data_IF_004332249415
#
_entry.id   IF_004332249415
#
_cell.length_a   1.000
_cell.length_b   1.000
_cell.length_c   1.000
_cell.angle_alpha   90.00
_cell.angle_beta   90.00
_cell.angle_gamma   90.00
#
_symmetry.space_group_name_H-M   'P 1'
#
loop_
_entity.id
_entity.type
_entity.pdbx_description
1 polymer ?
#
# COMPACT_ATOMS: atom_id res chain seq x y z
N UNK A 1 32.25 -22.35 -8.55
CA UNK A 1 31.78 -21.12 -8.66
C UNK A 1 30.60 -21.19 -9.50
N UNK A 2 29.68 -21.08 -8.38
CA UNK A 2 28.33 -20.94 -9.19
C UNK A 2 27.65 -19.33 -9.11
N UNK A 3 27.05 -19.08 -10.69
CA UNK A 3 26.75 -17.84 -10.77
C UNK A 3 25.21 -17.52 -9.94
N UNK A 4 25.25 -17.33 -9.41
CA UNK A 4 23.91 -16.88 -9.08
C UNK A 4 23.24 -16.37 -10.12
N UNK A 5 22.40 -16.73 -11.09
CA UNK A 5 21.16 -16.25 -11.72
C UNK A 5 20.27 -15.08 -11.14
N UNK A 6 20.80 -14.09 -11.65
CA UNK A 6 20.00 -13.19 -11.00
C UNK A 6 18.31 -12.92 -11.49
N UNK A 7 18.16 -12.87 -10.33
CA UNK A 7 16.08 -13.23 -10.09
C UNK A 7 15.66 -11.71 -10.88
N UNK A 8 15.34 -11.57 -12.17
CA UNK A 8 14.54 -11.01 -12.80
C UNK A 8 13.29 -10.63 -12.20
N UNK A 9 12.97 -10.13 -11.08
CA UNK A 9 11.77 -9.70 -9.99
C UNK A 9 10.83 -9.24 -10.72
N UNK A 10 10.57 -9.13 -11.46
CA UNK A 10 9.34 -8.59 -12.44
C UNK A 10 8.59 -8.85 -13.18
N UNK A 11 8.50 -10.15 -13.40
CA UNK A 11 7.14 -10.59 -13.83
C UNK A 11 6.76 -11.95 -13.53
N UNK A 12 5.90 -11.78 -11.97
CA UNK A 12 4.76 -12.91 -12.02
C UNK A 12 3.33 -13.00 -12.96
N UNK A 13 3.35 -13.97 -13.84
CA UNK A 13 2.02 -13.78 -14.97
C UNK A 13 1.40 -15.08 -14.09
N UNK A 14 -0.17 -14.94 -13.22
CA UNK A 14 -0.61 -15.49 -12.97
C UNK A 14 -1.87 -15.66 -13.76
N UNK A 15 -2.26 -16.23 -14.56
CA UNK A 15 -3.24 -16.99 -15.11
C UNK A 15 -4.18 -15.86 -15.78
N UNK A 16 -5.11 -16.51 -16.43
CA UNK A 16 -5.97 -15.55 -17.45
C UNK A 16 -6.92 -14.51 -15.96
N UNK A 17 -6.59 -12.98 -16.16
CA UNK A 17 -6.90 -12.39 -15.41
C UNK A 17 -5.86 -11.28 -14.33
N UNK A 18 -4.67 -11.80 -14.95
CA UNK A 18 -3.49 -11.30 -14.29
C UNK A 18 -3.29 -9.95 -14.27
N UNK A 19 -3.14 -8.82 -13.58
CA UNK A 19 -2.89 -7.48 -13.76
C UNK A 19 -1.54 -7.24 -13.79
N UNK A 20 -0.83 -6.35 -14.05
CA UNK A 20 0.73 -5.91 -13.77
C UNK A 20 0.45 -4.37 -13.20
N UNK A 21 1.10 -4.45 -11.80
CA UNK A 21 0.93 -3.30 -10.62
C UNK A 21 2.40 -2.71 -11.37
N UNK A 22 2.26 -1.30 -11.02
CA UNK A 22 3.66 -0.26 -10.95
C UNK A 22 3.08 0.32 -9.63
N UNK A 23 4.46 -0.03 -8.56
CA UNK A 23 3.83 0.92 -7.07
C UNK A 23 5.33 2.00 -7.45
N UNK A 24 5.25 3.39 -7.41
CA UNK A 24 5.97 4.08 -7.43
C UNK A 24 6.44 4.01 -5.48
N UNK A 25 7.92 4.24 -5.53
CA UNK A 25 8.54 4.25 -4.12
C UNK A 25 8.12 5.26 -3.25
N UNK A 26 7.49 6.46 -3.39
CA UNK A 26 6.74 7.12 -2.51
C UNK A 26 5.51 6.64 -1.63
N UNK A 27 4.98 5.45 -2.11
CA UNK A 27 4.11 5.03 -1.56
C UNK A 27 4.61 4.04 -0.56
N UNK A 28 5.32 3.08 -0.98
CA UNK A 28 6.13 2.12 -0.28
C UNK A 28 6.65 2.97 1.51
N UNK A 29 7.40 4.33 0.92
CA UNK A 29 7.81 5.38 2.20
C UNK A 29 6.51 5.81 3.07
N UNK A 30 5.60 5.89 2.34
CA UNK A 30 4.10 6.62 3.61
C UNK A 30 3.36 5.23 4.19
N UNK A 31 3.42 4.40 3.60
CA UNK A 31 2.98 2.86 3.97
C UNK A 31 3.96 2.80 5.17
N UNK A 32 5.47 2.43 5.22
CA UNK A 32 6.08 2.26 5.93
C UNK A 32 6.26 3.05 7.43
N UNK A 33 6.16 4.74 7.28
CA UNK A 33 5.78 5.56 7.72
C UNK A 33 4.68 5.54 8.60
N UNK A 34 3.73 5.22 8.00
CA UNK A 34 2.18 5.37 8.62
C UNK A 34 2.73 4.17 9.82
N UNK A 35 2.83 2.81 9.47
CA UNK A 35 2.37 1.98 10.26
C UNK A 35 4.01 2.08 11.38
N UNK A 36 5.18 2.70 10.96
CA UNK A 36 5.78 2.96 12.37
C UNK A 36 5.70 3.91 13.33
N UNK A 37 4.80 4.90 12.70
CA UNK A 37 4.34 5.91 13.67
C UNK A 37 3.59 5.23 14.86
N UNK A 38 2.65 4.45 14.16
CA UNK A 38 1.29 4.10 15.18
C UNK A 38 2.01 3.23 16.53
N UNK A 39 2.92 2.41 15.60
CA UNK A 39 3.76 1.84 16.13
C UNK A 39 4.20 2.14 17.33
N UNK A 40 4.79 3.31 17.08
CA UNK A 40 5.79 4.03 18.72
C UNK A 40 4.85 4.76 19.18
N UNK A 41 3.74 5.41 18.77
CA UNK A 41 2.40 6.08 19.35
C UNK A 41 1.59 5.26 20.72
N UNK A 42 1.47 3.82 19.96
CA UNK A 42 0.86 2.94 21.13
C UNK A 42 1.87 2.11 21.68
N UNK A 43 3.31 2.30 21.35
CA UNK A 43 4.43 1.36 21.69
C UNK A 43 4.40 0.02 22.06
N UNK A 44 3.46 -0.65 20.86
CA UNK A 44 2.96 -1.94 20.08
C UNK A 44 3.46 -2.16 19.20
N UNK A 45 3.88 -3.31 18.43
CA UNK A 45 4.21 -4.16 17.45
C UNK A 45 2.99 -4.62 16.90
N UNK A 46 2.10 -5.11 17.41
CA UNK A 46 0.54 -5.46 17.39
C UNK A 46 -0.17 -3.97 16.78
N UNK A 47 0.12 -3.26 16.00
CA UNK A 47 -0.66 -2.46 15.42
C UNK A 47 -1.07 -2.48 14.12
N UNK A 48 -2.43 -1.92 13.67
CA UNK A 48 -2.92 -2.57 12.15
C UNK A 48 -3.17 -1.37 11.99
N UNK A 49 -2.95 -0.57 11.03
CA UNK A 49 -3.37 0.68 10.25
C UNK A 49 -3.95 0.38 8.68
N UNK A 50 -4.98 1.60 8.35
CA UNK A 50 -5.79 1.04 7.34
C UNK A 50 -5.25 2.55 6.31
N UNK A 51 -5.66 2.53 5.08
CA UNK A 51 -5.38 3.46 4.19
C UNK A 51 -5.83 2.76 2.57
N UNK A 52 -5.91 4.17 1.60
CA UNK A 52 -6.58 3.86 0.31
C UNK A 52 -5.26 4.05 -0.56
N UNK A 53 -5.06 3.62 -1.84
CA UNK A 53 -4.56 3.74 -2.68
C UNK A 53 -5.15 4.27 -4.16
N UNK A 54 -4.25 5.23 -4.60
CA UNK A 54 -4.60 6.10 -5.65
C UNK A 54 -3.46 6.02 -6.55
N UNK A 55 -4.19 5.68 -7.83
CA UNK A 55 -3.71 5.39 -8.92
C UNK A 55 -4.55 5.34 -9.87
N UNK A 56 -3.71 4.97 -11.47
CA UNK A 56 -4.72 4.95 -12.76
C UNK A 56 -4.54 3.50 -13.17
N UNK A 57 -5.75 2.42 -13.21
CA UNK A 57 -5.70 1.64 -14.24
C UNK A 57 -5.85 2.07 -15.67
N UNK A 58 -4.96 1.22 -16.33
CA UNK A 58 -5.37 0.81 -17.79
C UNK A 58 -5.18 -0.36 -18.59
N UNK A 59 -6.18 -0.84 -18.79
CA UNK A 59 -6.27 -2.38 -19.26
C UNK A 59 -6.45 -3.49 -18.12
N UNK A 60 -5.04 -4.12 -18.24
CA UNK A 60 -4.49 -4.61 -17.40
C UNK A 60 -3.16 -4.18 -16.07
N UNK A 61 -2.98 -3.16 -16.38
CA UNK A 61 -2.02 -1.85 -15.85
C UNK A 61 -2.54 -1.60 -14.89
N UNK A 62 -2.37 -1.31 -13.79
CA UNK A 62 -2.02 -0.73 -12.92
C UNK A 62 -1.33 0.18 -11.99
N UNK A 63 -1.52 1.35 -11.83
CA UNK A 63 -0.23 1.88 -11.69
C UNK A 63 -0.90 2.88 -9.98
N UNK A 64 -0.50 2.22 -9.67
CA UNK A 64 -0.35 3.26 -7.71
C UNK A 64 0.84 4.70 -8.02
N UNK A 65 0.04 5.06 -7.18
CA UNK A 65 1.02 6.47 -7.45
C UNK A 65 0.95 7.26 -5.91
N UNK A 66 0.10 7.06 -5.37
CA UNK A 66 0.21 7.83 -3.94
C UNK A 66 -0.83 6.37 -3.21
N UNK A 67 -0.84 7.03 -1.78
CA UNK A 67 -1.83 6.20 -0.65
C UNK A 67 -1.75 7.55 0.18
N UNK A 68 -3.33 7.18 0.91
CA UNK A 68 -3.77 8.10 1.99
C UNK A 68 -3.97 7.14 3.34
N UNK A 69 -4.17 7.77 4.59
CA UNK A 69 -4.05 6.82 6.08
C UNK A 69 -5.66 7.23 6.14
N UNK A 70 -6.34 5.72 6.78
CA UNK A 70 -7.54 6.35 6.87
C UNK A 70 -7.76 5.56 8.42
N UNK A 71 -9.04 6.85 9.19
CA UNK A 71 -9.07 6.83 9.92
C UNK A 71 -10.37 6.08 10.35
N UNK A 72 -10.10 4.53 11.21
CA UNK A 72 -11.50 3.97 11.79
C UNK A 72 -11.72 4.17 12.91
N UNK A 73 -13.05 4.24 13.57
CA UNK A 73 -13.14 4.25 14.66
C UNK A 73 -13.92 2.63 15.02
N UNK A 74 -13.24 2.01 15.67
CA UNK A 74 -13.75 0.42 16.24
C UNK A 74 -14.86 0.55 17.17
N UNK A 75 -15.97 0.09 17.19
CA UNK A 75 -16.10 -1.35 16.63
C UNK A 75 -17.44 -1.58 15.34
N UNK A 76 -18.03 -0.07 14.67
CA UNK A 76 -18.73 -0.19 13.57
C UNK A 76 -17.49 0.19 12.40
N UNK A 77 -17.25 0.16 11.10
CA UNK A 77 -16.59 0.34 10.06
C UNK A 77 -17.33 1.51 9.26
N UNK A 78 -17.38 2.86 10.10
CA UNK A 78 -17.76 3.83 8.99
C UNK A 78 -16.80 4.67 9.55
N UNK A 79 -16.52 4.91 7.81
CA UNK A 79 -15.83 6.17 7.99
C UNK A 79 -16.24 7.48 8.19
N UNK A 80 -15.31 8.43 9.04
CA UNK A 80 -16.06 9.60 9.55
C UNK A 80 -15.93 10.35 8.46
N UNK A 81 -16.31 11.40 7.98
CA UNK A 81 -16.50 12.28 6.90
C UNK A 81 -15.90 13.14 6.95
N UNK A 82 -14.67 13.65 8.22
CA UNK A 82 -14.07 14.77 8.75
C UNK A 82 -13.10 15.25 7.56
N UNK A 83 -13.07 14.97 6.02
CA UNK A 83 -12.33 15.56 5.35
C UNK A 83 -12.50 17.11 5.05
N UNK A 84 -12.21 18.01 6.28
CA UNK A 84 -11.90 19.57 5.86
C UNK A 84 -10.77 19.76 4.68
N UNK A 85 -11.48 20.09 3.55
CA UNK A 85 -10.60 20.39 2.45
C UNK A 85 -10.03 22.01 3.02
N UNK A 86 -9.02 22.32 2.95
CA UNK A 86 -8.61 23.85 3.21
C UNK A 86 -8.28 24.24 1.37
#
# INVERSE_FOLDING_TARGET
>A
MDVDSNVDVSNVTSGPGSASVLLHPLVILNISEHWTRNKVKENSTAVTVYGALLGKQESHHVEISNSFELLLDEPHMSLTPSFTAL
#
